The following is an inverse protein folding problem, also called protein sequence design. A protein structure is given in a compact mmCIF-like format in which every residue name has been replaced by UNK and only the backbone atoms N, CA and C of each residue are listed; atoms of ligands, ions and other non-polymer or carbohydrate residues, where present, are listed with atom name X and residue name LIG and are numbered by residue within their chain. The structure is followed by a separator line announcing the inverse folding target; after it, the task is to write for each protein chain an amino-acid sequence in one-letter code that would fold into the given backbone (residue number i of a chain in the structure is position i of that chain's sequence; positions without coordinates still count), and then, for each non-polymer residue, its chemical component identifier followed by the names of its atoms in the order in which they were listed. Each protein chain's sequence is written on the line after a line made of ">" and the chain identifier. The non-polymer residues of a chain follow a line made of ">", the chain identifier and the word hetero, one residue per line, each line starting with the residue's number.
data_IF_294303690691
#
_entry.id   IF_294303690691
#
_cell.length_a   1.000
_cell.length_b   1.000
_cell.length_c   1.000
_cell.angle_alpha   90.00
_cell.angle_beta   90.00
_cell.angle_gamma   90.00
#
_symmetry.space_group_name_H-M   'P 1'
#
loop_
_entity.id
_entity.type
_entity.pdbx_description
1 polymer ?
#
# COMPACT_ATOMS: atom_id res chain seq x y z
N UNK A 1 -37.17 10.17 -7.68
CA UNK A 1 -35.55 10.97 -7.26
C UNK A 1 -35.34 9.57 -6.81
N UNK A 2 -35.89 8.17 -6.69
CA UNK A 2 -35.03 7.01 -5.75
C UNK A 2 -34.14 6.45 -7.33
N UNK A 3 -34.70 6.22 -8.51
CA UNK A 3 -33.61 5.40 -9.77
C UNK A 3 -32.58 6.85 -9.89
N UNK A 4 -32.44 7.52 -9.57
CA UNK A 4 -30.56 8.82 -9.53
C UNK A 4 -30.35 8.39 -8.37
N UNK A 5 -31.17 7.72 -6.95
CA UNK A 5 -29.84 7.40 -6.10
C UNK A 5 -29.53 5.98 -6.36
N UNK A 6 -30.46 4.76 -6.70
CA UNK A 6 -30.27 3.44 -7.29
C UNK A 6 -29.30 3.54 -8.13
N UNK A 7 -29.00 4.26 -8.86
CA UNK A 7 -27.85 4.49 -9.50
C UNK A 7 -26.60 4.69 -9.10
N UNK A 8 -26.73 6.16 -8.30
CA UNK A 8 -25.30 6.97 -7.39
C UNK A 8 -24.80 5.69 -6.41
N UNK A 9 -25.68 4.81 -5.70
CA UNK A 9 -25.62 3.03 -5.50
C UNK A 9 -24.60 2.34 -5.68
N UNK A 10 -25.33 2.34 -6.68
CA UNK A 10 -24.49 1.05 -8.10
C UNK A 10 -23.44 1.25 -8.58
N UNK A 11 -23.11 2.56 -9.14
CA UNK A 11 -21.53 2.96 -9.48
C UNK A 11 -20.60 2.93 -8.07
N UNK A 12 -21.17 3.25 -6.74
CA UNK A 12 -20.68 3.59 -5.58
C UNK A 12 -19.74 2.28 -5.32
N UNK A 13 -21.02 1.02 -5.34
CA UNK A 13 -20.22 -0.49 -5.14
C UNK A 13 -19.36 -1.34 -5.84
N UNK A 14 -19.83 -0.91 -7.57
CA UNK A 14 -18.83 -1.04 -8.77
C UNK A 14 -17.47 -0.26 -8.44
N UNK A 15 -17.58 0.69 -7.84
CA UNK A 15 -16.01 1.45 -7.59
C UNK A 15 -15.41 0.78 -6.63
N UNK A 16 -16.25 0.40 -5.42
CA UNK A 16 -15.49 -0.35 -4.30
C UNK A 16 -15.15 -1.34 -4.74
N UNK A 17 -15.54 -2.04 -5.41
CA UNK A 17 -14.90 -3.55 -6.07
C UNK A 17 -13.74 -3.53 -7.04
N UNK A 18 -13.92 -2.18 -7.55
CA UNK A 18 -12.80 -1.97 -8.55
C UNK A 18 -11.36 -1.89 -7.81
N UNK A 19 -11.56 -0.85 -6.91
CA UNK A 19 -10.71 -0.16 -5.97
C UNK A 19 -10.85 -1.32 -4.82
N UNK A 20 -10.76 -2.25 -3.99
CA UNK A 20 -10.40 -3.49 -3.76
C UNK A 20 -10.02 -4.43 -4.43
N UNK A 21 -10.29 -4.27 -5.34
CA UNK A 21 -9.62 -5.25 -6.27
C UNK A 21 -8.14 -5.12 -6.84
N UNK A 22 -8.27 -3.48 -7.14
CA UNK A 22 -6.68 -2.72 -7.24
C UNK A 22 -5.71 -2.55 -6.19
N UNK A 23 -6.43 -2.17 -4.91
CA UNK A 23 -5.36 -2.12 -3.71
C UNK A 23 -5.26 -3.98 -3.30
N UNK A 24 -5.80 -4.80 -2.84
CA UNK A 24 -5.29 -5.85 -2.92
C UNK A 24 -4.05 -6.43 -3.86
N UNK A 25 -4.16 -6.07 -5.32
CA UNK A 25 -3.22 -6.56 -6.21
C UNK A 25 -2.31 -5.96 -6.58
N UNK A 26 -2.46 -4.32 -5.86
CA UNK A 26 -0.91 -3.66 -5.61
C UNK A 26 -0.52 -3.65 -4.48
N UNK A 27 -1.13 -4.24 -3.40
CA UNK A 27 -0.17 -4.93 -2.34
C UNK A 27 0.19 -6.08 -2.38
N UNK A 28 0.21 -7.01 -2.87
CA UNK A 28 0.79 -8.06 -3.53
C UNK A 28 1.35 -7.66 -4.92
N UNK A 29 1.32 -7.33 -5.11
CA UNK A 29 2.66 -6.86 -6.36
C UNK A 29 4.12 -6.22 -6.03
N UNK A 30 3.66 -5.42 -4.94
CA UNK A 30 4.75 -4.76 -4.06
C UNK A 30 5.59 -5.96 -3.29
N UNK A 31 4.35 -6.16 -2.69
CA UNK A 31 5.30 -7.97 -1.56
C UNK A 31 6.08 -8.45 -2.44
N UNK A 32 5.37 -9.58 -3.41
CA UNK A 32 5.72 -9.69 -4.55
C UNK A 32 7.07 -9.08 -4.77
N UNK A 33 7.40 -8.21 -5.48
CA UNK A 33 9.11 -7.13 -6.06
C UNK A 33 9.76 -7.11 -4.90
N UNK A 34 9.24 -6.95 -3.39
CA UNK A 34 10.04 -6.93 -2.63
C UNK A 34 10.89 -8.22 -2.58
N UNK A 35 10.20 -9.16 -2.16
CA UNK A 35 10.21 -10.58 -2.03
C UNK A 35 11.50 -10.91 -3.02
N UNK A 36 11.19 -11.06 -4.31
CA UNK A 36 12.07 -10.87 -5.31
C UNK A 36 13.39 -10.45 -5.16
N UNK A 37 13.43 -8.46 -4.88
CA UNK A 37 14.32 -8.42 -4.59
C UNK A 37 15.57 -8.61 -3.32
N UNK A 38 14.93 -9.34 -1.86
CA UNK A 38 15.95 -10.02 -1.35
C UNK A 38 16.26 -11.31 -1.67
N UNK A 39 15.30 -11.94 -2.12
CA UNK A 39 15.96 -13.40 -3.00
C UNK A 39 17.19 -13.05 -4.07
N UNK A 40 17.40 -12.13 -5.10
CA UNK A 40 18.54 -12.03 -5.41
C UNK A 40 19.71 -10.98 -4.94
N UNK A 41 19.15 -10.27 -4.32
CA UNK A 41 20.07 -9.43 -3.91
C UNK A 41 20.67 -9.85 -2.29
N UNK A 42 19.76 -10.11 -1.44
CA UNK A 42 20.57 -10.42 0.34
C UNK A 42 20.65 -12.26 0.28
N UNK A 43 19.82 -12.66 -0.65
CA UNK A 43 20.28 -14.12 -0.48
C UNK A 43 21.52 -14.47 -1.22
N UNK A 44 21.41 -13.97 -2.44
CA UNK A 44 22.70 -14.17 -3.45
C UNK A 44 24.33 -13.44 -2.74
N UNK A 45 23.95 -12.48 -1.55
CA UNK A 45 25.19 -12.27 -0.70
C UNK A 45 25.48 -12.90 0.48
N UNK A 46 24.27 -13.91 1.28
CA UNK A 46 24.64 -14.56 2.24
C UNK A 46 25.19 -15.68 1.40
N UNK A 47 24.91 -16.08 0.19
CA UNK A 47 25.31 -17.66 -0.30
C UNK A 47 27.12 -17.33 -0.43
N UNK A 48 27.81 -16.38 -0.34
CA UNK A 48 29.39 -15.77 -0.40
C UNK A 48 29.96 -16.28 0.77
N UNK A 49 31.19 -17.00 0.92
CA UNK A 49 31.97 -17.72 2.11
C UNK A 49 32.21 -16.34 2.40
N UNK A 50 32.33 -16.95 3.78
CA UNK A 50 33.34 -16.06 5.05
C UNK A 50 33.16 -14.50 5.23
N UNK A 51 34.10 -13.47 4.94
CA UNK A 51 33.81 -11.87 5.73
C UNK A 51 33.22 -11.03 3.95
N UNK A 52 33.54 -11.65 3.43
CA UNK A 52 32.88 -11.12 2.20
C UNK A 52 31.18 -11.34 2.31
N UNK A 53 30.87 -12.44 2.63
CA UNK A 53 29.30 -12.23 2.79
C UNK A 53 28.50 -11.09 4.44
N UNK A 54 29.24 -11.16 4.84
CA UNK A 54 29.11 -9.90 5.99
C UNK A 54 29.82 -8.79 5.85
N UNK A 55 30.27 -8.24 5.05
CA UNK A 55 30.68 -6.88 4.01
C UNK A 55 29.98 -6.60 3.14
N UNK A 56 29.47 -7.76 2.64
CA UNK A 56 28.34 -7.43 1.25
C UNK A 56 26.82 -6.74 2.03
N UNK A 57 26.69 -7.64 3.39
CA UNK A 57 25.56 -7.56 4.17
C UNK A 57 24.99 -6.00 4.68
N UNK A 58 26.29 -5.59 4.77
CA UNK A 58 26.56 -4.32 5.56
C UNK A 58 26.25 -3.34 4.53
N UNK A 59 26.89 -3.58 2.97
CA UNK A 59 27.10 -2.42 2.10
C UNK A 59 26.07 -2.38 1.60
N UNK A 60 25.25 -3.38 1.45
CA UNK A 60 23.77 -3.71 0.26
C UNK A 60 23.35 -2.32 0.57
N UNK A 61 22.44 -2.11 1.83
CA UNK A 61 21.89 -1.66 2.37
C UNK A 61 21.87 -0.28 2.44
N UNK A 62 23.21 0.20 2.56
CA UNK A 62 24.47 1.74 2.41
C UNK A 62 24.07 2.07 1.23
N UNK A 63 24.49 1.21 0.16
CA UNK A 63 24.24 1.51 -1.55
C UNK A 63 23.04 1.88 -2.11
N UNK A 64 21.95 0.65 -1.36
CA UNK A 64 20.79 1.10 -1.70
C UNK A 64 19.97 2.21 -0.84
N UNK A 65 20.35 2.57 0.56
CA UNK A 65 20.28 4.14 0.66
C UNK A 65 20.40 5.19 -0.04
N UNK A 66 21.57 5.26 -0.49
CA UNK A 66 22.13 6.43 -1.37
C UNK A 66 21.72 5.93 -3.00
N UNK A 67 21.05 5.29 -3.29
CA UNK A 67 20.61 5.00 -4.80
C UNK A 67 19.04 5.92 -4.95
N UNK A 68 18.72 5.00 -3.77
CA UNK A 68 17.44 5.52 -3.45
C UNK A 68 17.37 6.73 -2.69
N UNK A 69 17.68 7.72 -2.09
CA UNK A 69 18.13 9.12 -1.89
C UNK A 69 18.00 9.68 -2.91
N UNK A 70 19.41 9.69 -3.78
CA UNK A 70 19.78 10.08 -5.47
C UNK A 70 18.32 10.16 -6.23
N UNK A 71 17.76 8.74 -6.36
CA UNK A 71 16.77 9.16 -7.23
C UNK A 71 15.27 9.86 -6.56
N UNK A 72 15.31 9.84 -5.11
CA UNK A 72 14.30 10.70 -4.47
C UNK A 72 14.62 11.83 -4.58
N UNK A 73 15.48 12.58 -4.88
CA UNK A 73 16.02 13.95 -4.63
C UNK A 73 15.94 14.38 -6.58
N UNK A 74 15.88 13.41 -7.17
CA UNK A 74 16.27 13.75 -8.45
C UNK A 74 14.87 14.07 -9.47
N UNK A 75 14.09 12.75 -9.02
CA UNK A 75 12.87 11.69 -9.96
C UNK A 75 11.70 12.15 -9.20
N UNK A 76 11.63 12.12 -8.11
CA UNK A 76 10.01 11.93 -7.37
C UNK A 76 10.09 12.40 -5.69
N UNK A 77 10.59 13.46 -5.31
CA UNK A 77 10.73 14.09 -4.01
C UNK A 77 9.23 14.01 -3.94
N UNK A 78 7.92 13.66 -4.60
CA UNK A 78 6.76 13.90 -3.65
C UNK A 78 6.77 12.50 -2.71
N UNK A 79 7.78 11.10 -3.75
CA UNK A 79 7.37 9.91 -3.01
C UNK A 79 8.44 9.93 -1.71
N UNK A 80 9.23 11.10 -0.75
CA UNK A 80 9.71 10.70 0.00
C UNK A 80 8.82 10.45 1.49
N UNK A 81 9.43 9.81 2.58
CA UNK A 81 8.96 9.52 3.77
C UNK A 81 7.57 8.56 3.89
N UNK A 82 6.89 8.34 5.16
CA UNK A 82 5.98 7.30 5.03
C UNK A 82 4.99 7.15 3.70
N UNK A 83 4.16 8.41 2.91
CA UNK A 83 3.51 8.49 2.29
C UNK A 83 1.97 8.70 3.30
N UNK A 84 1.52 8.23 4.50
CA UNK A 84 0.20 8.36 4.73
C UNK A 84 0.24 10.20 4.90
N UNK A 85 1.05 10.93 5.83
CA UNK A 85 1.12 11.94 5.85
C UNK A 85 0.80 12.90 4.35
N UNK A 86 1.30 12.58 3.15
CA UNK A 86 1.09 13.47 1.53
C UNK A 86 -0.54 12.80 1.35
N UNK A 87 -0.75 11.96 1.56
CA UNK A 87 -1.90 11.03 1.40
C UNK A 87 -3.22 11.76 2.44
N UNK A 88 -3.36 12.17 3.85
CA UNK A 88 -4.01 13.20 4.03
C UNK A 88 -3.79 14.55 3.65
N UNK A 89 -2.74 14.86 3.32
CA UNK A 89 -2.62 16.14 2.86
C UNK A 89 -3.29 16.31 1.43
N UNK A 90 -3.50 15.08 0.58
CA UNK A 90 -3.92 15.53 -0.29
C UNK A 90 -5.41 15.19 -0.26
N UNK A 91 -5.82 14.18 0.54
CA UNK A 91 -7.64 14.12 0.78
C UNK A 91 -8.21 15.42 1.82
N UNK A 92 -7.43 15.98 2.62
CA UNK A 92 -7.84 17.23 3.16
C UNK A 92 -7.55 18.99 2.46
N UNK A 93 -6.39 18.64 1.42
CA UNK A 93 -6.11 20.00 0.39
C UNK A 93 -6.32 19.71 -0.80
N UNK A 94 -6.46 18.53 -1.42
CA UNK A 94 -6.65 18.39 -2.71
C UNK A 94 -7.46 17.91 -3.44
N UNK A 95 -8.83 17.61 -2.54
CA UNK A 95 -9.82 17.02 -2.71
C UNK A 95 -9.70 15.55 -2.91
N UNK A 96 -8.61 14.91 -2.63
CA UNK A 96 -8.10 13.02 -3.17
C UNK A 96 -7.43 13.79 -4.28
N UNK A 97 -7.21 14.24 -4.86
CA UNK A 97 -6.37 14.76 -6.16
C UNK A 97 -4.91 13.98 -5.75
N UNK A 98 -4.38 12.54 -6.02
CA UNK A 98 -3.09 12.39 -6.13
C UNK A 98 -2.21 11.93 -7.01
N UNK A 99 -1.35 12.04 -7.41
CA UNK A 99 -0.65 11.75 -9.09
C UNK A 99 -0.34 10.11 -8.78
N UNK A 100 -0.88 9.59 -9.93
CA UNK A 100 -0.68 8.48 -10.55
C UNK A 100 1.21 8.15 -10.44
N UNK A 101 1.75 8.87 -10.92
CA UNK A 101 3.13 9.26 -11.22
C UNK A 101 4.31 8.79 -9.83
N UNK A 102 3.42 9.58 -8.73
CA UNK A 102 3.88 9.07 -7.57
C UNK A 102 3.75 7.44 -6.88
N UNK A 103 2.59 6.95 -7.08
CA UNK A 103 2.61 5.58 -6.85
C UNK A 103 3.29 5.03 -7.60
N UNK A 104 3.51 5.17 -8.99
CA UNK A 104 4.73 4.17 -9.70
C UNK A 104 6.02 4.33 -8.92
N UNK A 105 6.18 5.93 -8.91
CA UNK A 105 7.96 5.67 -8.28
C UNK A 105 7.68 5.47 -6.24
N UNK A 106 6.64 5.28 -5.76
CA UNK A 106 6.37 4.85 -4.29
C UNK A 106 6.94 3.85 -4.13
N UNK A 107 6.31 2.61 -5.28
CA UNK A 107 6.69 1.33 -5.55
C UNK A 107 8.09 0.95 -6.15
N UNK A 108 8.73 1.54 -7.26
CA UNK A 108 9.90 1.10 -7.19
C UNK A 108 11.09 1.49 -6.19
N UNK A 109 10.67 2.74 -6.04
CA UNK A 109 11.58 3.51 -4.64
C UNK A 109 11.57 2.21 -3.15
N UNK A 110 10.64 1.92 -2.64
CA UNK A 110 9.85 0.92 -1.79
C UNK A 110 10.37 -0.15 -2.03
N UNK A 111 10.59 -0.70 -3.40
CA UNK A 111 11.00 -2.45 -3.41
C UNK A 111 12.73 -2.06 -3.26
N UNK A 112 12.99 -0.81 -3.86
CA UNK A 112 14.67 -0.92 -3.82
C UNK A 112 15.27 -0.75 -2.17
N UNK A 113 14.73 0.17 -1.40
CA UNK A 113 15.17 0.49 -0.46
C UNK A 113 14.69 -0.97 0.56
N UNK A 114 13.63 -1.41 0.89
CA UNK A 114 13.34 -2.27 1.69
C UNK A 114 13.32 -3.71 1.03
N UNK A 115 14.02 -4.02 0.21
CA UNK A 115 14.63 -5.18 -0.41
C UNK A 115 16.32 -5.55 -0.60
N UNK A 116 16.94 -4.09 -0.89
CA UNK A 116 18.48 -4.04 -0.16
C UNK A 116 18.50 -4.43 1.47
N UNK A 117 17.78 -3.75 2.28
CA UNK A 117 17.14 -4.42 3.30
C UNK A 117 17.29 -3.16 4.36
N UNK A 118 16.47 -1.71 4.13
CA UNK A 118 16.24 -1.16 4.88
C UNK A 118 15.02 -1.65 6.01
N UNK A 119 15.31 -1.09 6.94
CA UNK A 119 14.62 -1.28 8.17
C UNK A 119 13.17 -0.32 8.40
N UNK A 120 12.13 -0.91 7.16
CA UNK A 120 11.02 0.16 6.99
C UNK A 120 9.92 -0.84 6.43
N UNK A 121 8.51 -0.13 6.87
CA UNK A 121 7.72 -1.07 6.90
C UNK A 121 6.84 -0.90 5.69
N UNK A 122 5.95 -2.15 5.24
CA UNK A 122 4.77 -1.72 4.26
C UNK A 122 4.04 -1.01 4.29
N UNK A 123 3.26 -0.46 5.01
CA UNK A 123 2.27 0.26 5.35
C UNK A 123 1.90 1.35 4.64
N UNK A 124 3.31 2.36 4.53
CA UNK A 124 3.24 3.59 4.67
C UNK A 124 3.32 3.69 2.72
N UNK A 125 3.89 2.68 2.14
CA UNK A 125 3.93 2.71 0.78
C UNK A 125 2.52 1.76 0.47
N UNK A 126 2.02 0.63 0.93
CA UNK A 126 0.76 0.34 0.12
C UNK A 126 -0.45 1.16 0.39
N UNK A 127 -0.65 1.75 1.51
CA UNK A 127 -1.88 2.95 1.60
C UNK A 127 -1.88 3.92 0.79
N UNK A 128 -0.33 4.31 0.66
CA UNK A 128 -0.66 5.53 -0.12
C UNK A 128 -0.64 5.25 -2.17
N UNK A 129 -0.14 4.54 -2.41
CA UNK A 129 0.06 3.17 -3.80
C UNK A 129 -1.87 3.33 -3.86
N UNK A 130 -2.50 2.30 -2.77
CA UNK A 130 -3.80 2.45 -3.20
C UNK A 130 -4.55 3.07 -2.98
N UNK A 131 -4.76 4.41 -2.24
CA UNK A 131 -5.34 5.82 -2.16
C UNK A 131 -4.38 6.19 -3.99
N UNK A 132 -3.65 6.55 -4.23
CA UNK A 132 -3.08 6.40 -5.71
C UNK A 132 -4.22 6.40 -6.84
N UNK A 133 -4.39 5.23 -6.32
CA UNK A 133 -5.19 4.49 -7.67
C UNK A 133 -6.87 4.60 -7.39
N UNK A 134 -6.80 4.44 -6.35
CA UNK A 134 -8.45 4.86 -5.96
C UNK A 134 -9.21 6.28 -6.08
N UNK A 135 -7.81 7.38 -6.15
CA UNK A 135 -7.97 9.01 -6.51
C UNK A 135 -8.15 8.63 -8.43
N UNK A 136 -7.31 7.82 -9.31
CA UNK A 136 -7.00 7.65 -10.34
C UNK A 136 -8.16 6.98 -11.02
N UNK A 137 -8.58 6.29 -10.10
CA UNK A 137 -9.95 4.89 -10.63
C UNK A 137 -11.23 6.00 -10.76
N UNK A 138 -11.34 7.15 -9.96
CA UNK A 138 -12.47 8.11 -9.73
C UNK A 138 -12.19 8.99 -10.32
N UNK A 139 -11.27 9.38 -10.49
CA UNK A 139 -10.78 10.61 -11.53
C UNK A 139 -11.33 10.36 -13.37
N UNK A 140 -11.14 9.04 -13.78
CA UNK A 140 -11.14 8.15 -14.81
C UNK A 140 -12.53 7.79 -15.20
N UNK A 141 -13.24 7.78 -14.36
CA UNK A 141 -14.48 7.41 -14.13
C UNK A 141 -15.39 9.18 -14.20
N UNK A 142 -14.75 9.95 -14.03
CA UNK A 142 -15.25 11.35 -14.43
C UNK A 142 -15.73 12.06 -12.98
N UNK A 143 -15.45 11.39 -12.23
CA UNK A 143 -16.13 11.80 -10.81
C UNK A 143 -15.82 13.31 -10.22
N UNK A 144 -16.70 14.07 -9.58
CA UNK A 144 -16.78 15.07 -9.08
C UNK A 144 -15.72 14.94 -7.87
N UNK A 145 -14.85 15.92 -7.23
CA UNK A 145 -13.56 16.49 -6.89
C UNK A 145 -14.28 15.66 -5.25
N UNK A 146 -15.40 15.79 -4.66
CA UNK A 146 -16.02 15.40 -3.53
C UNK A 146 -16.24 14.16 -3.49
N UNK A 147 -16.55 13.48 -4.84
CA UNK A 147 -16.50 12.03 -4.76
C UNK A 147 -15.30 11.21 -5.12
N UNK A 148 -14.37 11.75 -5.51
CA UNK A 148 -12.93 11.02 -5.77
C UNK A 148 -12.50 11.39 -4.31
N UNK A 149 -13.05 12.62 -3.43
CA UNK A 149 -12.11 12.46 -1.85
C UNK A 149 -12.65 11.26 -0.96
N UNK A 150 -13.95 10.82 -1.44
CA UNK A 150 -14.48 10.22 -0.39
C UNK A 150 -13.89 8.50 -0.91
N UNK A 151 -13.11 8.43 -2.23
CA UNK A 151 -12.48 7.02 -1.95
C UNK A 151 -11.44 6.76 -2.07
N UNK A 152 -10.69 7.79 -1.36
CA UNK A 152 -9.36 8.08 -0.82
C UNK A 152 -9.48 6.76 0.16
N UNK A 153 -9.89 7.36 1.58
CA UNK A 153 -10.03 5.89 2.32
C UNK A 153 -10.57 4.58 2.07
N UNK A 154 -11.53 4.57 1.61
CA UNK A 154 -12.09 3.78 0.97
C UNK A 154 -10.59 2.60 0.33
N UNK A 155 -9.57 3.64 -0.65
CA UNK A 155 -8.37 2.85 -0.99
C UNK A 155 -7.85 2.38 0.06
N UNK A 156 -7.16 3.19 1.10
CA UNK A 156 -6.20 2.80 1.75
C UNK A 156 -6.71 2.29 3.15
N UNK A 157 -7.72 1.54 3.29
CA UNK A 157 -7.90 0.41 4.05
C UNK A 157 -8.03 -0.90 3.46
N UNK A 158 -7.82 -0.80 2.05
CA UNK A 158 -7.36 -2.22 1.39
C UNK A 158 -5.80 -1.99 1.58
N UNK A 159 -5.40 -0.62 1.08
CA UNK A 159 -3.47 -0.67 0.95
C UNK A 159 -2.90 -0.79 2.73
N UNK A 160 -3.94 -1.07 3.65
CA UNK A 160 -3.49 -1.16 4.70
C UNK A 160 -3.56 -2.22 5.29
N UNK A 161 -4.39 -3.54 4.80
CA UNK A 161 -4.81 -4.48 4.95
C UNK A 161 -3.59 -5.35 4.51
N UNK A 162 -2.51 -5.04 4.19
CA UNK A 162 -1.30 -5.67 3.59
C UNK A 162 -0.75 -6.67 5.02
N UNK A 163 -1.25 -6.18 5.68
CA UNK A 163 -1.40 -7.43 7.42
C UNK A 163 -2.07 -8.63 7.29
N UNK A 164 -2.80 -9.20 6.13
CA UNK A 164 -4.72 -9.37 6.27
C UNK A 164 -5.18 -9.74 7.34
N UNK A 165 -5.01 -7.94 7.58
CA UNK A 165 -5.56 -7.97 9.02
C UNK A 165 -7.09 -6.36 8.65
N UNK A 166 -8.20 -7.53 8.45
CA UNK A 166 -9.01 -6.09 7.49
C UNK A 166 -9.44 -5.10 8.31
N UNK A 167 -9.55 -5.32 10.11
CA UNK A 167 -10.43 -4.23 10.75
C UNK A 167 -9.22 -3.67 11.18
N UNK A 168 -8.10 -3.93 10.77
CA UNK A 168 -7.01 -3.02 11.08
C UNK A 168 -6.69 -2.01 10.25
N UNK A 169 -7.39 -2.34 8.81
CA UNK A 169 -7.52 -1.23 7.61
C UNK A 169 -8.42 -0.43 7.92
N UNK A 170 -10.00 -1.19 8.44
CA UNK A 170 -11.11 0.32 8.56
C UNK A 170 -10.41 0.66 9.32
N UNK A 171 -9.82 0.61 10.80
CA UNK A 171 -10.26 1.23 11.98
C UNK A 171 -8.99 2.59 11.11
N UNK A 172 -7.78 1.82 10.89
CA UNK A 172 -6.79 2.58 10.13
C UNK A 172 -7.22 3.99 9.27
N UNK A 173 -7.84 3.54 8.00
CA UNK A 173 -8.86 4.62 7.88
C UNK A 173 -9.65 5.46 7.70
N UNK A 174 -10.38 5.22 9.00
CA UNK A 174 -11.41 6.03 10.26
C UNK A 174 -10.55 6.98 10.28
N UNK A 175 -9.60 6.41 11.67
CA UNK A 175 -8.81 7.16 12.64
C UNK A 175 -8.11 8.41 11.94
N UNK A 176 -6.74 7.48 11.35
CA UNK A 176 -5.53 8.20 10.53
C UNK A 176 -5.92 9.15 9.24
N UNK A 177 -6.73 8.89 8.44
CA UNK A 177 -7.21 9.02 7.16
C UNK A 177 -8.45 10.19 7.45
N UNK A 178 -9.48 9.48 7.60
CA UNK A 178 -10.62 10.47 7.86
C UNK A 178 -10.61 12.00 8.99
N UNK A 179 -10.34 11.03 10.13
CA UNK A 179 -10.49 11.86 11.29
C UNK A 179 -11.88 12.06 11.95
N UNK A 180 -13.44 11.52 11.03
CA UNK A 180 -14.76 11.63 11.44
C UNK A 180 -15.65 10.26 10.39
N UNK A 181 -16.24 9.76 11.01
CA UNK A 181 -17.24 8.83 10.91
C UNK A 181 -17.98 9.31 9.95
N UNK A 182 -17.97 9.63 8.67
CA UNK A 182 -19.23 9.79 7.57
C UNK A 182 -19.45 8.12 7.11
N UNK A 183 -21.04 8.18 7.34
CA UNK A 183 -21.64 6.99 7.61
C UNK A 183 -21.81 6.59 6.20
N UNK A 184 -21.52 7.53 5.30
CA UNK A 184 -21.97 7.07 3.42
C UNK A 184 -20.70 6.33 3.03
N UNK A 185 -19.79 6.74 3.67
CA UNK A 185 -17.99 5.98 3.12
C UNK A 185 -17.70 4.73 4.19
N UNK A 186 -18.60 4.31 5.04
CA UNK A 186 -18.15 3.12 5.42
C UNK A 186 -18.27 1.96 5.29
N UNK A 187 -19.49 2.08 4.79
CA UNK A 187 -20.05 0.74 3.84
C UNK A 187 -19.02 0.21 2.79
N UNK A 188 -18.21 1.09 2.29
CA UNK A 188 -17.42 1.50 1.21
C UNK A 188 -16.60 0.50 1.46
N UNK A 189 -15.21 1.57 2.60
CA UNK A 189 -14.45 0.86 3.42
C UNK A 189 -14.93 -0.18 3.80
N UNK A 190 -15.72 -1.08 3.98
CA UNK A 190 -15.98 -2.21 5.11
C UNK A 190 -15.35 -3.20 3.44
N UNK A 191 -16.41 -3.14 2.69
CA UNK A 191 -16.15 -3.51 1.30
C UNK A 191 -14.68 -4.05 0.69
N UNK A 192 -14.32 -2.51 0.79
CA UNK A 192 -13.08 -2.80 0.11
C UNK A 192 -11.44 -3.08 0.83
N UNK A 193 -11.62 -3.38 1.96
CA UNK A 193 -11.17 -3.70 2.80
C UNK A 193 -11.05 -5.78 3.11
N UNK A 194 -12.14 -5.95 2.79
CA UNK A 194 -12.93 -7.23 2.68
C UNK A 194 -12.20 -7.80 1.51
N UNK A 195 -12.47 -7.29 0.33
CA UNK A 195 -12.29 -7.79 -0.94
C UNK A 195 -10.62 -7.42 -1.24
N UNK A 196 -9.95 -6.37 -0.82
CA UNK A 196 -8.62 -6.55 -0.82
C UNK A 196 -7.99 -7.51 0.28
N UNK A 197 -8.34 -8.09 1.04
CA UNK A 197 -8.13 -8.69 2.32
C UNK A 197 -8.06 -11.06 0.92
N UNK A 198 -9.08 -10.34 0.74
CA UNK A 198 -9.77 -12.00 0.02
C UNK A 198 -8.35 -12.43 -1.04
N UNK A 199 -8.18 -11.15 -1.83
CA UNK A 199 -7.44 -11.40 -3.19
C UNK A 199 -5.95 -11.30 -2.41
N UNK A 200 -5.38 -11.02 -1.24
CA UNK A 200 -4.15 -11.05 -0.67
C UNK A 200 -4.25 -12.48 -0.48
N UNK A 201 -5.08 -12.91 0.38
CA UNK A 201 -5.51 -14.45 0.65
C UNK A 201 -5.18 -15.04 0.02
N UNK A 202 -6.02 -15.06 -0.93
CA UNK A 202 -6.01 -15.81 -2.44
C UNK A 202 -4.64 -16.09 -3.45
N UNK A 203 -4.16 -15.08 -3.51
CA UNK A 203 -2.55 -15.45 -4.04
C UNK A 203 -1.20 -15.64 -3.10
N UNK A 204 -1.37 -14.67 -1.93
CA UNK A 204 -0.26 -15.01 -0.89
C UNK A 204 -0.30 -16.35 -0.02
N UNK A 205 -1.69 -16.70 0.19
CA UNK A 205 -2.06 -17.72 1.01
C UNK A 205 -2.47 -16.91 2.83
N UNK A 206 -2.96 -17.43 3.63
CA UNK A 206 -3.19 -17.20 4.83
C UNK A 206 -1.62 -17.17 5.95
N UNK A 207 -0.45 -17.74 5.08
CA UNK A 207 0.85 -17.50 5.61
C UNK A 207 1.90 -16.31 6.02
N UNK A 208 1.43 -15.34 5.74
CA UNK A 208 2.38 -14.15 5.69
C UNK A 208 2.28 -13.80 7.06
N UNK A 209 1.52 -13.26 7.50
CA UNK A 209 1.65 -12.67 8.94
C UNK A 209 1.99 -13.97 10.08
N UNK A 210 1.68 -15.13 9.96
CA UNK A 210 2.53 -16.34 11.12
C UNK A 210 3.86 -16.45 10.89
N UNK A 211 3.70 -16.25 9.21
CA UNK A 211 5.72 -16.52 9.11
C UNK A 211 6.91 -15.57 9.67
N UNK A 212 6.17 -14.06 9.36
CA UNK A 212 6.88 -13.10 9.55
C UNK A 212 6.74 -12.87 11.29
N UNK A 213 5.82 -13.01 12.25
CA UNK A 213 5.44 -13.28 13.83
C UNK A 213 6.24 -14.19 14.39
N UNK A 214 6.30 -15.50 13.55
CA UNK A 214 7.09 -16.57 14.15
C UNK A 214 7.90 -16.82 13.99
N UNK A 215 8.79 -16.04 13.39
CA UNK A 215 10.32 -15.93 12.47
C UNK A 215 10.98 -15.07 13.80
N UNK A 216 10.36 -14.22 13.63
CA UNK A 216 11.12 -12.83 14.98
C UNK A 216 10.56 -13.55 16.24
N UNK A 217 9.52 -13.77 16.64
CA UNK A 217 9.24 -14.49 17.92
C UNK A 217 9.36 -15.99 18.48
N UNK A 218 10.35 -16.64 17.52
CA UNK A 218 10.82 -17.73 17.69
C UNK A 218 9.42 -18.91 17.64
N UNK A 219 8.44 -18.49 18.39
CA UNK A 219 7.45 -19.75 18.18
C UNK A 219 7.24 -20.46 17.01
N UNK A 220 6.85 -21.85 17.48
CA UNK A 220 6.34 -22.54 16.42
C UNK A 220 4.81 -22.65 16.04
N UNK A 221 3.86 -22.69 15.80
CA UNK A 221 2.71 -23.19 15.91
C UNK A 221 2.65 -25.21 15.77
N UNK A 222 2.07 -25.24 16.48
CA UNK A 222 1.48 -26.78 16.53
C UNK A 222 0.47 -26.88 15.74
#
# INVERSE_FOLDING_TARGET
>A
MEFVALNQRRRFHVLALVIGALSGLSAVAFYQSIHWAEENWIHRIKDLPGWLGIVGLITLPALGGVLVGFLLKHWAPEAAGSGIPQTKAAYYLKFGRIRFRMAISKFILGTISIGTGASLGLEGPTVQLSAALASYVGRWFGLAPRQVMALIPMGCSGGADAFNTPLAGIVFAIEEIMGDLKHRTFAGIVMVAVIATVIEQSILGMKICQRLCLKNWGMRCL
#
